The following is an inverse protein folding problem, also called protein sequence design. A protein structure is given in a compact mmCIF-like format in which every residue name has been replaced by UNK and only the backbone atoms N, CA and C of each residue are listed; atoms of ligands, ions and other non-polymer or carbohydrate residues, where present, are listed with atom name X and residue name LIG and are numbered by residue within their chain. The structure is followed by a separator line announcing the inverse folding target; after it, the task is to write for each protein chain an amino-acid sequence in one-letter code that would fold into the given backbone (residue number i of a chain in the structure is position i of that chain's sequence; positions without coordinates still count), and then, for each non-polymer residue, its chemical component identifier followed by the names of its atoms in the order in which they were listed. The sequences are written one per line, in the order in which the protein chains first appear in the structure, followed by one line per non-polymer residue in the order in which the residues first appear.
data_IF_182471460033
#
_entry.id   IF_182471460033
#
_cell.length_a   1.000
_cell.length_b   1.000
_cell.length_c   1.000
_cell.angle_alpha   90.00
_cell.angle_beta   90.00
_cell.angle_gamma   90.00
#
_symmetry.space_group_name_H-M   'P 1'
#
loop_
_entity.id
_entity.type
_entity.pdbx_description
1 polymer ?
#
# COMPACT_ATOMS: atom_id res chain seq x y z
N UNK A 1 -0.80 -20.11 9.47
CA UNK A 1 -1.52 -18.98 9.57
C UNK A 1 -3.23 -19.33 9.61
N UNK A 2 -3.45 -19.12 10.68
CA UNK A 2 -5.39 -19.34 10.74
C UNK A 2 -6.01 -17.68 10.00
N UNK A 3 -6.54 -17.91 8.73
CA UNK A 3 -7.12 -16.56 8.18
C UNK A 3 -8.36 -16.46 9.82
N UNK A 4 -9.03 -15.66 9.37
CA UNK A 4 -10.16 -15.32 10.58
C UNK A 4 -11.54 -15.55 9.62
N UNK A 5 -12.01 -16.29 9.98
CA UNK A 5 -13.55 -16.68 8.88
C UNK A 5 -14.35 -15.08 8.12
N UNK A 6 -14.50 -15.09 7.56
CA UNK A 6 -15.17 -14.45 6.47
C UNK A 6 -14.47 -12.88 6.16
N UNK A 7 -13.19 -13.30 6.25
CA UNK A 7 -11.92 -12.12 5.76
C UNK A 7 -11.52 -12.75 4.26
N UNK A 8 -11.66 -11.50 3.15
CA UNK A 8 -10.81 -12.16 2.13
C UNK A 8 -9.47 -11.75 1.93
N UNK A 9 -8.52 -12.33 1.74
CA UNK A 9 -7.35 -11.83 1.36
C UNK A 9 -7.17 -11.11 -0.10
N UNK A 10 -6.32 -10.33 0.39
CA UNK A 10 -5.78 -9.26 -0.93
C UNK A 10 -5.31 -10.65 -2.29
N UNK A 11 -6.14 -9.96 -3.41
CA UNK A 11 -5.77 -10.37 -4.85
C UNK A 11 -7.08 -11.59 -5.19
N UNK A 12 -8.36 -11.48 -4.27
CA UNK A 12 -9.25 -12.84 -4.41
C UNK A 12 -10.20 -11.84 -5.29
N UNK A 13 -10.40 -12.16 -6.35
CA UNK A 13 -11.00 -11.45 -7.46
C UNK A 13 -10.49 -10.62 -8.35
N UNK A 14 -8.94 -10.68 -8.35
CA UNK A 14 -8.25 -9.63 -9.20
C UNK A 14 -7.79 -10.36 -10.60
N UNK A 15 -8.56 -9.68 -12.05
CA UNK A 15 -8.16 -10.29 -13.25
C UNK A 15 -6.01 -9.94 -13.28
N UNK A 16 -5.75 -10.86 -13.17
CA UNK A 16 -4.13 -11.14 -13.26
C UNK A 16 -3.46 -10.94 -15.01
N UNK A 17 -4.64 -10.81 -15.75
CA UNK A 17 -4.35 -10.74 -17.25
C UNK A 17 -4.33 -8.78 -17.28
N UNK A 18 -4.32 -8.32 -16.57
CA UNK A 18 -4.21 -7.09 -16.60
C UNK A 18 -3.36 -6.33 -15.41
N UNK A 19 -2.48 -5.37 -15.79
CA UNK A 19 -1.22 -4.74 -15.30
C UNK A 19 -2.15 -4.12 -14.33
N UNK A 20 -3.04 -3.08 -14.78
CA UNK A 20 -3.77 -2.44 -14.54
C UNK A 20 -5.24 -2.56 -14.30
N UNK A 21 -6.40 -2.93 -12.96
CA UNK A 21 -7.47 -2.89 -13.09
C UNK A 21 -7.90 -2.04 -11.92
N UNK A 22 -8.98 -1.05 -11.69
CA UNK A 22 -9.14 -0.01 -10.46
C UNK A 22 -9.78 -0.69 -9.38
N UNK A 23 -10.09 -2.14 -9.74
CA UNK A 23 -11.12 -2.94 -8.29
C UNK A 23 -9.60 -4.07 -8.12
N UNK A 24 -8.59 -4.55 -8.61
CA UNK A 24 -7.32 -5.24 -8.51
C UNK A 24 -6.80 -4.69 -7.27
N UNK A 25 -6.25 -5.61 -6.70
CA UNK A 25 -5.55 -5.44 -5.51
C UNK A 25 -4.19 -5.25 -5.72
N UNK A 26 -3.70 -5.59 -6.67
CA UNK A 26 -2.40 -5.77 -7.22
C UNK A 26 -2.10 -4.85 -8.23
N UNK A 27 -1.14 -4.67 -8.96
CA UNK A 27 -0.13 -4.68 -9.60
C UNK A 27 0.55 -5.54 -10.61
N UNK A 28 -0.17 -6.39 -12.36
CA UNK A 28 0.37 -7.61 -12.36
C UNK A 28 1.15 -7.39 -13.47
N UNK A 29 2.42 -7.60 -13.34
CA UNK A 29 3.09 -7.67 -14.61
C UNK A 29 3.43 -9.25 -15.65
N UNK A 30 2.00 -9.22 -16.85
CA UNK A 30 1.08 -9.77 -17.27
C UNK A 30 1.82 -10.80 -17.73
N UNK A 31 1.64 -12.37 -17.79
CA UNK A 31 2.47 -13.11 -18.24
C UNK A 31 4.13 -13.00 -18.35
N UNK A 32 4.56 -12.63 -17.33
CA UNK A 32 5.77 -12.84 -16.37
C UNK A 32 5.52 -13.57 -15.52
N UNK A 33 7.07 -14.91 -15.08
CA UNK A 33 7.44 -15.40 -13.87
C UNK A 33 8.42 -14.07 -13.09
N UNK A 34 7.86 -13.53 -11.99
CA UNK A 34 9.05 -12.79 -11.19
C UNK A 34 10.01 -13.57 -11.32
N UNK A 35 11.16 -13.15 -11.89
CA UNK A 35 12.66 -13.37 -11.90
C UNK A 35 13.67 -12.46 -11.77
N UNK A 36 14.25 -12.21 -10.56
CA UNK A 36 15.20 -10.91 -10.46
C UNK A 36 16.31 -11.86 -10.70
N UNK A 37 17.30 -10.72 -10.89
CA UNK A 37 19.13 -10.90 -11.50
C UNK A 37 19.71 -11.29 -10.19
N UNK A 38 18.80 -12.18 -8.67
CA UNK A 38 19.83 -12.32 -8.10
C UNK A 38 19.02 -13.57 -7.64
N UNK A 39 19.77 -14.52 -6.35
CA UNK A 39 19.46 -15.75 -6.08
C UNK A 39 18.42 -15.79 -5.07
N UNK A 40 17.40 -16.06 -5.17
CA UNK A 40 15.82 -16.21 -4.27
C UNK A 40 15.81 -17.89 -3.56
N UNK A 41 16.90 -18.83 -3.68
CA UNK A 41 17.23 -19.87 -3.29
C UNK A 41 16.30 -20.59 -4.65
N UNK A 42 17.26 -22.20 -3.99
CA UNK A 42 16.68 -23.19 -5.06
C UNK A 42 16.00 -24.68 -3.98
N UNK A 43 15.68 -25.62 -5.21
CA UNK A 43 15.18 -26.14 -4.65
C UNK A 43 14.26 -26.30 -4.34
N UNK A 44 13.28 -27.08 -3.29
CA UNK A 44 12.07 -26.94 -2.60
C UNK A 44 11.57 -25.79 -2.36
N UNK A 45 12.46 -24.89 -1.66
CA UNK A 45 12.17 -23.55 -1.16
C UNK A 45 12.89 -22.61 -2.21
N UNK A 46 12.11 -22.58 -3.64
CA UNK A 46 12.63 -21.46 -4.50
C UNK A 46 11.37 -20.86 -4.59
N UNK A 47 11.35 -19.41 -3.79
CA UNK A 47 10.00 -19.03 -4.58
C UNK A 47 9.82 -18.50 -5.90
N UNK A 48 8.39 -18.93 -6.24
CA UNK A 48 7.81 -19.36 -7.73
C UNK A 48 6.65 -18.10 -7.22
N UNK A 49 6.58 -16.78 -8.17
CA UNK A 49 5.22 -16.16 -8.54
C UNK A 49 5.16 -15.84 -9.88
N UNK A 50 3.79 -16.35 -10.44
CA UNK A 50 3.32 -15.88 -11.73
C UNK A 50 1.58 -15.24 -11.69
N UNK A 51 1.59 -14.27 -12.34
CA UNK A 51 2.22 -13.36 -12.88
C UNK A 51 2.81 -12.62 -11.55
N UNK A 52 4.00 -12.41 -12.14
CA UNK A 52 4.75 -11.13 -11.22
C UNK A 52 4.11 -10.21 -10.69
N UNK A 53 3.96 -9.27 -10.03
CA UNK A 53 4.00 -8.23 -9.14
C UNK A 53 4.53 -7.10 -8.93
N UNK A 54 3.83 -5.85 -8.98
CA UNK A 54 4.86 -4.99 -8.65
C UNK A 54 5.30 -4.81 -7.85
N UNK A 55 6.96 -4.42 -6.90
CA UNK A 55 7.30 -4.18 -5.83
C UNK A 55 6.89 -3.15 -5.04
N UNK A 56 6.37 -3.12 -3.88
CA UNK A 56 6.47 -1.99 -2.83
C UNK A 56 7.24 -0.70 -3.38
N UNK A 57 8.48 -0.61 -4.03
CA UNK A 57 8.98 0.41 -4.30
C UNK A 57 8.82 1.17 -6.04
N UNK A 58 7.40 0.43 -6.40
CA UNK A 58 6.90 0.88 -7.92
C UNK A 58 8.13 0.15 -8.81
N UNK A 59 8.76 -0.72 -8.35
CA UNK A 59 9.31 -1.51 -9.87
C UNK A 59 8.18 -2.38 -10.17
N UNK A 60 8.14 -1.80 -11.55
CA UNK A 60 6.91 -2.56 -12.92
C UNK A 60 7.24 -3.24 -13.39
N UNK A 61 8.47 -4.05 -13.19
CA UNK A 61 9.29 -4.80 -13.76
C UNK A 61 8.94 -6.49 -12.97
N UNK A 62 9.15 -7.96 -14.15
CA UNK A 62 9.81 -9.13 -13.30
C UNK A 62 10.62 -9.24 -13.26
N UNK A 63 11.32 -8.07 -13.27
CA UNK A 63 12.74 -8.53 -13.22
C UNK A 63 14.18 -7.48 -12.11
N UNK A 64 13.71 -7.29 -10.89
CA UNK A 64 13.92 -6.32 -9.63
C UNK A 64 14.95 -6.55 -9.61
N UNK A 65 15.97 -5.67 -9.22
CA UNK A 65 17.47 -5.44 -8.65
C UNK A 65 17.05 -6.08 -7.24
N UNK A 66 18.56 -6.01 -6.89
CA UNK A 66 18.43 -6.29 -5.25
C UNK A 66 18.07 -4.54 -4.56
N UNK A 67 18.10 -3.46 -5.03
CA UNK A 67 17.89 -2.31 -4.68
C UNK A 67 16.46 -2.03 -4.60
N UNK A 68 15.64 -3.20 -5.55
CA UNK A 68 14.04 -3.07 -5.27
C UNK A 68 13.31 -3.66 -4.30
N UNK A 69 12.31 -3.37 -3.59
CA UNK A 69 11.94 -3.86 -2.34
C UNK A 69 11.29 -4.90 -2.62
N UNK A 70 11.70 -5.63 -3.72
CA UNK A 70 12.01 -7.03 -3.73
C UNK A 70 10.64 -8.15 -3.27
N UNK A 71 11.29 -7.88 -1.78
CA UNK A 71 10.10 -8.48 -0.66
C UNK A 71 8.88 -8.46 -0.70
N UNK A 72 8.49 -7.08 -1.25
CA UNK A 72 7.25 -6.59 -0.67
C UNK A 72 6.11 -6.35 -2.44
N UNK A 73 4.96 -6.35 -1.95
CA UNK A 73 4.25 -5.89 -2.81
C UNK A 73 3.64 -4.78 -2.96
N UNK A 74 3.43 -4.55 -4.06
CA UNK A 74 1.99 -2.53 -4.49
C UNK A 74 1.03 -2.95 -4.26
N UNK A 75 0.33 -2.53 -3.36
CA UNK A 75 -1.52 -2.47 -2.93
C UNK A 75 -1.43 -1.69 -3.86
N UNK A 76 -2.73 -1.84 -5.00
CA UNK A 76 -3.19 -0.43 -6.26
C UNK A 76 -4.28 -0.17 -4.87
N UNK A 77 -4.09 1.18 -4.79
CA UNK A 77 -5.19 2.10 -4.53
C UNK A 77 -6.17 2.65 -5.36
N UNK A 78 -6.27 2.31 -6.78
CA UNK A 78 -6.95 2.74 -8.03
C UNK A 78 -5.87 3.78 -8.89
N UNK A 79 -4.82 3.86 -8.36
CA UNK A 79 -3.87 4.59 -9.76
C UNK A 79 -3.33 3.97 -10.49
N UNK A 80 -3.27 4.80 -11.74
CA UNK A 80 -2.76 3.40 -13.25
C UNK A 80 -1.46 4.38 -12.90
N UNK A 81 -0.37 3.64 -12.78
CA UNK A 81 1.12 4.59 -13.10
C UNK A 81 1.20 4.62 -14.66
N UNK A 82 0.11 4.03 -16.01
CA UNK A 82 0.97 3.50 -17.27
C UNK A 82 0.43 4.98 -17.37
N UNK A 83 -0.56 5.88 -16.93
CA UNK A 83 -0.86 7.20 -17.40
C UNK A 83 -1.29 8.10 -16.44
N UNK A 84 -0.83 7.68 -14.91
CA UNK A 84 -1.31 8.88 -14.36
C UNK A 84 -2.75 9.46 -13.81
N UNK A 85 -3.72 8.10 -14.31
CA UNK A 85 -5.29 8.52 -13.70
C UNK A 85 -5.14 7.76 -12.60
N UNK A 86 -6.17 8.28 -11.93
CA UNK A 86 -7.07 8.19 -10.54
C UNK A 86 -8.65 7.52 -10.73
N UNK A 87 -8.62 6.36 -10.24
CA UNK A 87 -9.89 5.80 -10.00
C UNK A 87 -10.13 5.18 -8.47
N UNK A 88 -11.10 6.78 -8.22
CA UNK A 88 -11.19 6.44 -6.67
C UNK A 88 -12.83 6.40 -6.63
N UNK A 89 -13.67 6.36 -7.86
CA UNK A 89 -15.55 5.92 -7.53
C UNK A 89 -15.57 5.25 -8.73
N UNK A 90 -15.69 3.80 -8.81
CA UNK A 90 -16.25 2.99 -7.80
C UNK A 90 -15.03 3.28 -6.37
N UNK A 91 -15.06 3.33 -4.96
CA UNK A 91 -14.11 3.10 -4.24
C UNK A 91 -13.56 1.77 -4.53
N UNK A 92 -12.02 1.59 -4.79
CA UNK A 92 -11.67 0.63 -4.85
C UNK A 92 -11.19 -0.54 -3.76
N UNK A 93 -11.69 -1.67 -4.12
CA UNK A 93 -11.91 -2.80 -3.06
C UNK A 93 -10.33 -2.59 -1.95
N UNK A 94 -9.56 -2.64 -2.38
CA UNK A 94 -8.01 -2.29 -1.59
C UNK A 94 -8.39 -1.67 -0.26
N UNK A 95 -9.44 -0.05 -0.53
CA UNK A 95 -9.62 0.71 0.48
C UNK A 95 -10.38 0.10 1.63
N UNK A 96 -11.53 -0.50 1.03
CA UNK A 96 -12.05 -1.55 2.45
C UNK A 96 -11.54 -2.34 3.04
N UNK A 97 -10.71 -2.98 2.46
CA UNK A 97 -9.77 -4.23 3.19
C UNK A 97 -8.83 -3.57 3.77
N UNK A 98 -8.31 -2.31 3.85
CA UNK A 98 -7.22 -1.40 4.35
C UNK A 98 -7.94 -1.24 5.79
N UNK A 99 -9.21 -0.43 5.77
CA UNK A 99 -9.60 0.29 6.50
C UNK A 99 -10.04 -0.77 7.63
N UNK A 100 -10.67 -2.30 6.93
CA UNK A 100 -11.09 -3.00 8.02
C UNK A 100 -9.96 -3.57 8.80
N UNK A 101 -8.48 -3.87 8.32
CA UNK A 101 -7.33 -4.13 9.42
C UNK A 101 -6.75 -3.12 9.73
N UNK A 102 -7.26 -1.59 9.44
CA UNK A 102 -6.71 -0.05 10.84
C UNK A 102 -8.20 -0.36 11.84
N UNK A 103 -9.36 -0.74 11.45
CA UNK A 103 -10.06 -1.23 12.20
C UNK A 103 -10.02 -1.64 13.44
N UNK A 104 -9.41 -3.51 13.03
CA UNK A 104 -9.28 -4.66 13.34
C UNK A 104 -8.55 -4.19 14.75
N UNK A 105 -7.09 -3.17 14.57
CA UNK A 105 -6.02 -2.96 15.50
C UNK A 105 -6.38 -1.77 16.24
N UNK A 106 -7.24 -0.90 15.46
CA UNK A 106 -7.96 0.23 16.86
C UNK A 106 -8.52 -0.84 17.74
N UNK A 107 -8.89 -1.64 17.31
CA UNK A 107 -10.26 -2.20 18.31
C UNK A 107 -9.29 -3.36 19.36
N UNK A 108 -8.38 -3.16 18.93
CA UNK A 108 -6.90 -3.83 20.33
C UNK A 108 -6.32 -3.06 20.87
N UNK A 109 -7.52 -1.59 21.24
CA UNK A 109 -6.71 -0.60 22.00
C UNK A 109 -5.50 -0.40 21.95
N UNK A 110 -4.75 0.30 20.87
CA UNK A 110 -3.92 0.65 20.56
C UNK A 110 -3.89 2.25 20.20
N UNK A 111 -3.01 3.00 20.83
CA UNK A 111 -3.09 4.65 20.68
C UNK A 111 -2.83 5.04 19.15
N UNK A 112 -2.43 4.65 18.82
CA UNK A 112 -1.93 5.35 17.36
C UNK A 112 -1.28 4.54 16.45
N UNK A 113 -1.65 4.83 14.90
CA UNK A 113 -0.82 4.37 13.82
C UNK A 113 0.57 5.32 13.34
N UNK A 114 1.60 4.81 13.61
CA UNK A 114 2.61 5.31 12.72
C UNK A 114 2.99 4.26 11.02
N UNK A 115 2.39 5.33 10.06
CA UNK A 115 2.34 5.15 8.94
C UNK A 115 3.43 5.83 8.03
N UNK A 116 3.94 4.95 7.65
CA UNK A 116 5.18 4.53 7.34
C UNK A 116 5.12 4.88 5.17
N UNK A 117 5.92 6.31 5.16
CA UNK A 117 5.77 6.35 3.40
C UNK A 117 4.59 6.38 2.80
N UNK A 118 3.89 7.49 3.77
CA UNK A 118 2.50 7.51 3.46
C UNK A 118 2.03 8.09 1.76
N UNK A 119 3.16 9.21 1.36
CA UNK A 119 3.12 9.82 0.06
C UNK A 119 3.29 8.55 -1.25
N UNK A 120 3.18 7.43 -0.81
CA UNK A 120 3.32 6.10 -1.79
C UNK A 120 2.20 5.60 -2.04
N UNK A 121 0.86 6.34 -0.97
CA UNK A 121 -0.44 6.18 -0.83
C UNK A 121 -1.52 7.16 -0.98
N UNK A 122 -2.35 7.19 -2.08
CA UNK A 122 -3.06 8.58 -2.39
C UNK A 122 -3.56 9.27 -1.07
N UNK A 123 -3.61 10.15 -1.36
CA UNK A 123 -3.75 11.22 -0.02
C UNK A 123 -5.34 11.62 0.12
N UNK A 124 -6.31 10.86 -1.08
CA UNK A 124 -7.63 10.84 -1.01
C UNK A 124 -7.70 9.44 -0.21
N UNK A 125 -7.30 8.38 -0.55
CA UNK A 125 -7.20 7.05 0.35
C UNK A 125 -7.30 7.85 2.55
N UNK A 126 -6.56 8.57 2.74
CA UNK A 126 -6.01 8.45 3.90
C UNK A 126 -6.97 9.54 4.29
N UNK A 127 -7.55 10.66 3.19
CA UNK A 127 -8.66 11.35 3.80
C UNK A 127 -10.18 10.87 4.05
N UNK A 128 -10.44 9.62 3.05
CA UNK A 128 -11.36 9.04 3.33
C UNK A 128 -11.32 7.89 4.43
N UNK A 129 -10.40 7.20 4.78
CA UNK A 129 -9.99 6.15 5.40
C UNK A 129 -10.02 6.49 7.13
N UNK A 130 -9.18 7.73 7.39
CA UNK A 130 -8.61 8.56 9.03
C UNK A 130 -10.20 8.80 9.58
N UNK A 131 -10.92 9.55 9.22
CA UNK A 131 -11.94 9.86 9.50
C UNK A 131 -13.30 8.50 9.68
N UNK A 132 -13.12 7.82 8.99
CA UNK A 132 -14.19 6.31 9.31
C UNK A 132 -13.60 5.87 10.41
N UNK A 133 -11.96 5.50 10.83
CA UNK A 133 -11.17 4.98 11.82
C UNK A 133 -11.84 5.61 12.88
N UNK A 134 -11.60 6.90 12.95
CA UNK A 134 -11.92 8.04 14.04
C UNK A 134 -13.69 8.09 14.82
N UNK A 135 -14.27 7.88 13.69
CA UNK A 135 -15.74 7.79 14.24
C UNK A 135 -16.07 6.76 15.22
N UNK A 136 -14.95 5.64 14.83
CA UNK A 136 -15.29 4.55 15.94
C UNK A 136 -14.13 4.60 17.06
N UNK A 137 -13.63 5.36 16.71
CA UNK A 137 -11.91 5.24 17.81
C UNK A 137 -11.49 6.45 17.77
N UNK A 138 -11.92 7.76 18.42
CA UNK A 138 -11.99 9.22 18.32
C UNK A 138 -10.60 9.34 18.97
N UNK A 139 -9.92 8.51 19.87
CA UNK A 139 -8.50 8.71 20.53
C UNK A 139 -7.34 8.70 19.85
N UNK A 140 -7.38 7.55 18.46
CA UNK A 140 -6.47 7.11 17.95
C UNK A 140 -6.05 8.40 16.83
N UNK A 141 -4.63 8.36 17.14
CA UNK A 141 -3.54 9.34 16.55
C UNK A 141 -3.10 8.86 15.43
N UNK A 142 -2.97 9.35 14.01
CA UNK A 142 -2.39 8.98 13.14
C UNK A 142 -1.07 9.80 12.72
N UNK A 143 -0.12 9.24 12.57
CA UNK A 143 1.43 9.88 12.46
C UNK A 143 1.87 9.51 11.20
N UNK A 144 2.18 10.16 10.06
CA UNK A 144 2.56 10.48 8.89
C UNK A 144 4.21 10.59 8.82
N UNK A 145 4.71 9.49 7.96
CA UNK A 145 6.35 9.76 7.70
C UNK A 145 6.43 10.44 6.24
N UNK A 146 6.41 11.69 6.30
CA UNK A 146 6.65 12.14 5.11
C UNK A 146 8.23 12.69 4.83
N UNK A 147 8.97 12.84 3.71
CA UNK A 147 10.56 13.59 3.41
C UNK A 147 10.37 14.81 2.93
N UNK A 148 8.93 14.88 1.64
CA UNK A 148 8.78 15.98 1.00
C UNK A 148 8.37 17.22 1.77
N UNK A 149 8.74 18.46 2.06
CA UNK A 149 7.88 19.14 2.63
C UNK A 149 7.10 20.38 1.89
N UNK A 150 6.92 19.74 0.42
CA UNK A 150 5.80 20.60 -0.58
C UNK A 150 4.35 19.93 -0.26
N UNK A 151 4.65 18.73 -0.07
CA UNK A 151 3.55 18.16 0.23
C UNK A 151 2.81 17.88 1.67
N UNK A 152 3.57 18.30 2.97
CA UNK A 152 2.80 18.12 4.37
C UNK A 152 1.43 18.66 4.37
N UNK A 153 1.38 19.96 3.79
CA UNK A 153 -0.18 20.89 4.33
C UNK A 153 -1.19 19.90 3.70
N UNK A 154 -1.11 19.14 2.49
CA UNK A 154 -1.77 18.07 1.54
C UNK A 154 -2.44 16.75 2.83
N UNK A 155 -1.13 16.07 3.28
CA UNK A 155 -1.06 14.83 4.14
C UNK A 155 -1.97 15.20 5.42
N UNK A 156 -1.74 16.68 5.60
CA UNK A 156 -2.28 17.21 7.25
C UNK A 156 -4.08 17.93 7.46
N UNK A 157 -4.36 18.16 6.22
CA UNK A 157 -5.19 19.35 5.56
C UNK A 157 -6.39 18.17 5.19
N UNK A 158 -6.49 17.75 3.98
CA UNK A 158 -6.72 16.70 2.87
C UNK A 158 -6.72 14.79 3.26
N UNK A 159 -5.59 14.65 4.13
CA UNK A 159 -5.73 13.17 4.57
C UNK A 159 -5.37 12.95 5.68
N UNK A 160 -6.08 14.17 6.51
CA UNK A 160 -6.39 14.12 8.05
C UNK A 160 -5.55 13.64 9.15
N UNK A 161 -3.81 13.66 8.94
CA UNK A 161 -3.17 13.10 9.90
C UNK A 161 -2.99 14.00 11.06
N UNK A 162 -2.87 13.75 12.35
CA UNK A 162 -2.71 14.47 13.67
C UNK A 162 -1.22 14.67 13.73
N UNK A 163 0.06 14.06 13.18
CA UNK A 163 1.32 14.63 13.40
C UNK A 163 1.97 14.11 12.18
N UNK A 164 2.80 14.87 11.54
CA UNK A 164 4.17 14.43 10.79
C UNK A 164 5.46 14.13 11.34
N UNK A 165 6.06 12.80 10.72
CA UNK A 165 7.22 12.60 11.20
C UNK A 165 8.39 12.39 10.05
N UNK A 166 9.39 13.27 10.46
CA UNK A 166 10.34 13.78 9.48
C UNK A 166 11.65 13.92 10.05
N UNK A 167 12.56 13.24 8.68
CA UNK A 167 14.26 13.17 9.31
C UNK A 167 14.73 14.43 7.90
N UNK A 168 14.57 15.25 7.47
CA UNK A 168 14.92 15.75 6.20
C UNK A 168 15.59 17.09 7.50
N UNK A 169 15.31 17.58 8.75
CA UNK A 169 16.54 18.59 9.37
C UNK A 169 17.33 17.67 9.82
N UNK A 170 17.58 16.52 9.56
CA UNK A 170 19.21 15.56 10.55
C UNK A 170 20.10 15.58 9.41
N UNK A 171 19.48 16.11 8.19
CA UNK A 171 20.03 15.66 6.26
C UNK A 171 20.70 17.23 5.88
N UNK A 172 20.04 18.15 6.30
CA UNK A 172 20.05 19.89 5.70
C UNK A 172 20.87 20.42 6.22
N UNK A 173 21.93 19.63 7.12
CA UNK A 173 23.19 20.34 7.91
C UNK A 173 24.05 20.21 7.16
#
# INVERSE_FOLDING_TARGET
DVKPQGIEDFGVGDDPNMMFAPNNNFYYITRQVFSPHFDLGSGKDAYFEFPAKATGNDCFSAFPSVNDWYETVKLNYGVDYGNGSRHFDPIPDTWFKMVNILRFWASKGIDAFRCDMVFMVPVEFWGWAIPLVKEKYPHIKFIAEIYDVNIYRDYIYNGHFDYLYDKVSVYDT
#
